data_IF_111646154796
#
_entry.id   IF_111646154796
#
_cell.length_a   1.000
_cell.length_b   1.000
_cell.length_c   1.000
_cell.angle_alpha   90.00
_cell.angle_beta   90.00
_cell.angle_gamma   90.00
#
_symmetry.space_group_name_H-M   'P 1'
#
loop_
_entity.id
_entity.type
_entity.pdbx_description
1 polymer ?
#
# COMPACT_ATOMS: atom_id res chain seq x y z
N UNK A 1 4.29 4.16 -25.65
CA UNK A 1 3.57 5.61 -25.12
C UNK A 1 2.08 4.95 -24.49
N UNK A 2 1.10 4.75 -25.77
CA UNK A 2 -0.07 3.54 -25.52
C UNK A 2 0.16 2.83 -24.61
N UNK A 3 1.13 1.98 -24.72
CA UNK A 3 1.10 0.77 -23.47
C UNK A 3 0.76 1.47 -22.67
N UNK A 4 1.96 1.99 -22.06
CA UNK A 4 2.62 2.60 -20.82
C UNK A 4 1.26 3.46 -19.96
N UNK A 5 0.56 4.03 -20.98
CA UNK A 5 -0.77 5.11 -20.31
C UNK A 5 -1.77 4.12 -20.12
N UNK A 6 -2.31 3.21 -21.01
CA UNK A 6 -3.08 1.95 -20.72
C UNK A 6 -2.43 0.80 -19.31
N UNK A 7 -1.33 0.63 -19.39
CA UNK A 7 -0.85 -0.02 -17.90
C UNK A 7 -1.36 1.32 -16.58
N UNK A 8 -0.93 2.46 -16.87
CA UNK A 8 -1.13 3.56 -15.57
C UNK A 8 -2.66 3.36 -15.51
N UNK A 9 -3.78 3.53 -16.01
CA UNK A 9 -5.00 3.51 -16.17
C UNK A 9 -5.51 2.40 -15.35
N UNK A 10 -5.13 1.37 -15.86
CA UNK A 10 -5.32 -0.25 -15.19
C UNK A 10 -5.07 -0.57 -14.37
N UNK A 11 -3.86 -0.21 -13.80
CA UNK A 11 -3.09 -0.36 -12.48
C UNK A 11 -3.60 0.74 -11.35
N UNK A 12 -3.69 1.69 -12.40
CA UNK A 12 -4.11 2.74 -11.36
C UNK A 12 -5.29 2.81 -10.24
N UNK A 13 -6.52 2.18 -11.14
CA UNK A 13 -7.95 2.16 -10.58
C UNK A 13 -7.35 0.77 -9.45
N UNK A 14 -6.57 -0.50 -10.06
CA UNK A 14 -6.50 -1.13 -8.61
C UNK A 14 -5.56 -1.00 -7.55
N UNK A 15 -5.00 0.13 -7.43
CA UNK A 15 -3.94 0.85 -6.59
C UNK A 15 -4.96 2.12 -5.48
N UNK A 16 -5.80 2.51 -6.53
CA UNK A 16 -6.73 3.32 -5.65
C UNK A 16 -7.57 2.40 -4.52
N UNK A 17 -7.57 1.31 -4.55
CA UNK A 17 -8.29 0.73 -3.89
C UNK A 17 -7.84 -0.86 -2.64
N UNK A 18 -6.00 -0.79 -3.14
CA UNK A 18 -5.29 -1.65 -2.63
C UNK A 18 -4.84 -0.46 -1.04
N UNK A 19 -4.22 0.52 -1.87
CA UNK A 19 -3.81 1.29 -0.98
C UNK A 19 -4.71 3.01 -0.39
N UNK A 20 -5.73 2.80 -0.83
CA UNK A 20 -6.44 3.74 -0.17
C UNK A 20 -6.22 4.89 -0.83
N UNK A 21 -5.79 5.04 -2.06
CA UNK A 21 -5.21 6.18 -2.70
C UNK A 21 -6.18 6.86 -3.19
N UNK A 22 -6.16 8.55 -3.16
CA UNK A 22 -6.51 8.97 -4.68
C UNK A 22 -6.85 8.98 -5.83
N UNK A 23 -7.48 8.90 -6.84
CA UNK A 23 -7.22 8.29 -8.12
C UNK A 23 -5.98 9.05 -9.08
N UNK A 24 -5.91 10.21 -8.71
CA UNK A 24 -4.49 10.58 -9.39
C UNK A 24 -3.22 10.49 -8.72
N UNK A 25 -2.87 9.98 -7.46
CA UNK A 25 -2.12 9.67 -6.42
C UNK A 25 -1.84 8.35 -7.08
N UNK A 26 -2.66 7.08 -7.22
CA UNK A 26 -2.66 6.40 -7.46
C UNK A 26 -1.19 6.11 -8.94
N UNK A 27 -2.47 6.65 -9.76
CA UNK A 27 -1.70 6.80 -11.49
C UNK A 27 -0.23 7.10 -11.14
N UNK A 28 0.14 8.22 -10.41
CA UNK A 28 1.32 8.66 -10.49
C UNK A 28 2.32 8.02 -9.91
N UNK A 29 1.74 7.22 -9.18
CA UNK A 29 2.55 6.14 -8.18
C UNK A 29 3.43 4.82 -9.41
N UNK A 30 1.97 4.35 -10.21
CA UNK A 30 2.24 3.07 -11.38
C UNK A 30 2.93 3.47 -12.23
N UNK A 31 2.77 5.15 -12.57
CA UNK A 31 3.76 5.65 -13.69
C UNK A 31 5.18 6.08 -13.19
N UNK A 32 5.57 6.03 -11.71
CA UNK A 32 6.76 6.03 -11.36
C UNK A 32 7.52 4.65 -11.39
N UNK A 33 6.57 3.34 -11.18
CA UNK A 33 6.91 2.29 -10.98
C UNK A 33 7.47 1.51 -12.00
N UNK A 34 6.91 2.40 -13.27
CA UNK A 34 6.96 1.95 -14.88
C UNK A 34 7.75 2.69 -15.38
N UNK A 35 8.61 3.46 -14.44
CA UNK A 35 9.42 4.45 -14.78
C UNK A 35 11.12 4.00 -14.85
N UNK A 36 12.38 4.87 -15.56
CA UNK A 36 13.39 4.48 -15.19
C UNK A 36 13.49 5.11 -13.34
N UNK A 37 14.75 4.68 -13.15
CA UNK A 37 15.14 4.55 -11.51
C UNK A 37 15.71 6.28 -11.29
N UNK A 38 16.22 6.60 -12.49
CA UNK A 38 16.63 8.11 -12.16
C UNK A 38 15.44 9.12 -12.06
N UNK A 39 14.02 8.51 -12.21
CA UNK A 39 13.02 9.22 -11.24
C UNK A 39 12.24 10.08 -12.51
N UNK A 40 11.10 10.61 -12.27
CA UNK A 40 10.41 11.49 -13.31
C UNK A 40 10.33 13.29 -12.80
N UNK A 41 10.96 13.91 -13.21
CA UNK A 41 10.85 15.96 -12.83
C UNK A 41 9.41 15.82 -12.34
N UNK A 42 8.95 16.91 -11.73
CA UNK A 42 7.63 17.83 -11.78
C UNK A 42 7.08 17.57 -13.07
N UNK A 43 7.58 18.10 -14.05
CA UNK A 43 6.96 18.51 -15.44
C UNK A 43 6.42 17.30 -16.35
N UNK A 44 7.52 16.31 -15.89
CA UNK A 44 7.11 15.04 -16.80
C UNK A 44 6.02 14.32 -16.46
N UNK A 45 6.02 14.02 -15.12
CA UNK A 45 4.78 13.33 -14.39
C UNK A 45 3.34 14.39 -14.72
N UNK A 46 3.30 15.83 -14.38
CA UNK A 46 2.27 16.72 -15.04
C UNK A 46 1.83 15.98 -16.68
N UNK A 47 2.89 16.94 -17.09
CA UNK A 47 2.63 16.59 -18.62
C UNK A 47 1.95 14.98 -19.02
N UNK A 48 2.44 13.93 -18.23
CA UNK A 48 2.00 12.35 -18.45
C UNK A 48 0.60 12.78 -17.97
N UNK A 49 0.26 13.38 -16.76
CA UNK A 49 -0.95 13.06 -16.18
C UNK A 49 -1.92 14.13 -16.80
N UNK A 50 -1.70 14.99 -17.87
CA UNK A 50 -2.22 16.02 -18.13
C UNK A 50 -3.18 16.15 -17.21
N UNK A 51 -2.54 17.32 -15.93
CA UNK A 51 -3.22 17.45 -14.72
C UNK A 51 -2.80 18.83 -14.74
N UNK A 52 -3.64 19.66 -13.63
CA UNK A 52 -3.29 20.90 -13.02
C UNK A 52 -1.93 21.01 -12.32
N UNK A 53 -1.16 21.89 -12.08
CA UNK A 53 0.45 21.97 -10.91
C UNK A 53 -0.37 22.00 -9.89
N UNK A 54 -1.35 22.47 -9.06
CA UNK A 54 -1.81 22.18 -7.96
C UNK A 54 -2.26 20.65 -7.51
N UNK A 55 -3.26 19.99 -8.48
CA UNK A 55 -3.33 18.44 -8.17
C UNK A 55 -2.29 17.84 -8.55
N UNK A 56 -1.29 18.11 -8.98
CA UNK A 56 -0.16 17.13 -9.07
C UNK A 56 0.60 17.27 -8.09
N UNK A 57 0.88 18.65 -7.76
CA UNK A 57 1.73 18.98 -6.40
C UNK A 57 1.04 18.60 -5.20
N UNK A 58 -0.54 18.30 -4.98
CA UNK A 58 -0.98 17.76 -3.80
C UNK A 58 -0.94 16.04 -3.91
N UNK A 59 -1.09 15.68 -4.52
CA UNK A 59 -0.92 14.42 -5.15
C UNK A 59 0.86 13.77 -4.90
N UNK A 60 1.75 14.26 -5.22
CA UNK A 60 2.89 14.11 -5.15
C UNK A 60 2.97 14.14 -3.40
N UNK A 61 2.80 15.18 -2.60
CA UNK A 61 3.26 15.47 -1.27
C UNK A 61 2.25 14.55 -0.64
N UNK A 62 0.67 13.92 -1.02
CA UNK A 62 0.47 12.81 -0.36
C UNK A 62 1.39 11.88 -0.53
N UNK A 63 1.79 11.12 -1.79
CA UNK A 63 2.61 9.85 -1.97
C UNK A 63 4.34 10.05 -1.29
N UNK A 64 4.59 10.98 -0.52
CA UNK A 64 5.67 11.54 -0.41
C UNK A 64 5.79 11.26 1.44
N UNK A 65 4.80 11.99 2.00
CA UNK A 65 4.15 11.58 3.43
C UNK A 65 3.62 9.83 3.66
N UNK A 66 3.07 9.53 2.85
CA UNK A 66 3.54 7.98 3.13
C UNK A 66 4.58 7.17 2.76
N UNK A 67 5.72 7.95 2.59
CA UNK A 67 7.14 7.20 2.02
C UNK A 67 6.60 6.59 0.94
N UNK A 68 5.80 6.40 -0.12
CA UNK A 68 6.00 5.95 -1.34
C UNK A 68 6.67 5.88 -2.14
N UNK A 69 6.70 7.24 -2.22
CA UNK A 69 8.05 7.64 -3.17
C UNK A 69 9.03 8.35 -2.68
N UNK A 70 9.99 8.69 -3.21
CA UNK A 70 11.35 9.42 -2.62
C UNK A 70 11.63 10.46 -3.41
N UNK A 71 12.39 12.04 -3.77
CA UNK A 71 13.15 12.37 -4.46
C UNK A 71 14.59 12.18 -4.73
N UNK A 72 15.23 12.59 -5.66
CA UNK A 72 16.50 12.97 -5.79
C UNK A 72 16.86 14.39 -6.49
N UNK A 73 18.17 15.12 -6.34
CA UNK A 73 18.50 15.67 -7.52
C UNK A 73 19.55 15.23 -8.27
N UNK A 74 19.38 15.72 -9.60
CA UNK A 74 20.66 15.51 -10.75
C UNK A 74 21.63 16.41 -10.40
N UNK A 75 23.29 16.39 -10.74
CA UNK A 75 24.30 17.13 -11.13
C UNK A 75 23.96 17.88 -12.12
N UNK A 76 23.83 19.29 -11.96
CA UNK A 76 23.63 20.75 -12.61
C UNK A 76 22.48 20.51 -12.68
N UNK A 77 21.47 20.29 -12.61
CA UNK A 77 19.86 20.76 -12.76
C UNK A 77 18.96 20.90 -11.19
N UNK A 78 18.28 21.58 -11.57
CA UNK A 78 17.79 22.24 -10.11
C UNK A 78 16.72 21.57 -9.74
N UNK A 79 15.81 20.75 -10.62
CA UNK A 79 14.50 19.82 -10.65
C UNK A 79 14.79 19.14 -9.77
N UNK A 80 13.70 18.45 -9.06
CA UNK A 80 13.53 17.58 -8.12
C UNK A 80 12.68 16.52 -9.09
N UNK A 81 13.25 14.81 -8.88
CA UNK A 81 13.17 13.71 -9.70
C UNK A 81 12.56 12.22 -8.90
N UNK A 82 11.37 12.83 -8.68
CA UNK A 82 10.56 11.70 -8.09
C UNK A 82 10.51 10.11 -8.57
N UNK A 83 10.83 9.60 -7.54
CA UNK A 83 11.09 7.88 -8.15
C UNK A 83 10.29 7.18 -6.98
N UNK A 84 9.89 5.54 -7.01
CA UNK A 84 9.27 4.73 -6.23
C UNK A 84 10.67 4.79 -5.08
N UNK A 85 9.94 4.94 -3.67
CA UNK A 85 10.49 4.84 -2.42
C UNK A 85 11.28 2.74 -2.28
N UNK A 86 12.47 2.83 -1.87
CA UNK A 86 13.10 1.50 -1.72
C UNK A 86 12.35 0.57 -0.91
N UNK A 87 11.48 1.20 0.10
CA UNK A 87 10.95 1.22 0.94
C UNK A 87 9.42 0.46 0.55
N UNK A 88 8.79 0.29 -0.27
CA UNK A 88 7.41 0.15 -0.92
C UNK A 88 7.31 -1.26 -0.89
N UNK A 89 7.70 -1.71 -0.65
CA UNK A 89 7.23 -3.31 -0.27
C UNK A 89 7.35 -3.66 0.90
N UNK A 90 8.00 -3.17 1.54
CA UNK A 90 8.09 -3.29 3.41
C UNK A 90 6.63 -2.05 4.11
N UNK A 91 6.47 -1.15 3.07
CA UNK A 91 5.73 -0.05 3.50
C UNK A 91 3.66 -1.06 3.38
N UNK A 92 3.89 -2.01 2.38
CA UNK A 92 2.69 -2.85 1.67
C UNK A 92 2.50 -4.20 2.72
N UNK A 93 3.84 -4.37 3.05
CA UNK A 93 3.43 -5.76 4.15
C UNK A 93 3.13 -5.36 5.85
N UNK A 94 3.47 -3.76 6.19
CA UNK A 94 3.14 -3.63 7.21
C UNK A 94 1.77 -3.10 7.17
N UNK A 95 1.46 -2.28 6.06
CA UNK A 95 -0.07 -2.26 6.24
C UNK A 95 -0.66 -3.51 6.38
N UNK A 96 -0.61 -4.34 5.29
CA UNK A 96 -1.18 -5.86 5.38
C UNK A 96 -0.93 -6.49 6.89
N UNK A 97 -0.22 -6.81 7.30
CA UNK A 97 0.07 -6.80 8.53
C UNK A 97 -0.74 -6.49 9.79
N UNK A 98 -0.79 -5.11 9.83
CA UNK A 98 -1.81 -4.23 10.31
C UNK A 98 -3.19 -4.56 9.95
N UNK A 99 -4.08 -4.43 9.03
CA UNK A 99 -5.31 -5.18 9.19
C UNK A 99 -5.39 -6.54 9.46
N UNK A 100 -4.76 -7.58 9.45
CA UNK A 100 -4.73 -8.71 9.80
C UNK A 100 -4.60 -8.80 10.92
N UNK A 101 -3.93 -7.99 11.93
CA UNK A 101 -4.25 -7.49 13.43
C UNK A 101 -5.31 -7.65 13.99
N UNK A 102 -5.93 -6.39 12.96
CA UNK A 102 -6.91 -5.59 13.41
C UNK A 102 -8.34 -7.06 13.52
N UNK A 103 -8.13 -7.45 12.22
CA UNK A 103 -9.09 -8.55 12.20
C UNK A 103 -9.25 -9.65 13.31
N UNK A 104 -7.84 -9.97 13.71
CA UNK A 104 -7.19 -11.19 14.75
C UNK A 104 -8.14 -10.73 15.78
N UNK A 105 -7.65 -9.43 15.97
CA UNK A 105 -8.44 -8.93 17.78
C UNK A 105 -10.07 -8.88 17.54
N UNK A 106 -10.84 -8.26 16.38
CA UNK A 106 -12.23 -8.19 16.06
C UNK A 106 -12.80 -9.52 16.35
N UNK A 107 -11.86 -10.75 15.72
CA UNK A 107 -13.03 -11.99 15.62
C UNK A 107 -12.48 -12.79 17.50
N UNK A 108 -11.55 -12.24 18.11
CA UNK A 108 -11.25 -12.93 19.35
C UNK A 108 -12.07 -12.39 20.57
N UNK A 109 -12.41 -10.74 19.99
CA UNK A 109 -13.65 -10.05 21.21
C UNK A 109 -14.56 -10.40 21.00
N UNK A 110 -14.95 -10.56 19.49
CA UNK A 110 -16.59 -11.59 18.99
C UNK A 110 -16.77 -12.69 19.96
N UNK A 111 -15.75 -13.83 19.82
CA UNK A 111 -15.42 -15.15 20.28
C UNK A 111 -15.52 -15.04 22.04
N UNK A 112 -15.10 -14.10 22.45
CA UNK A 112 -14.71 -13.77 24.00
C UNK A 112 -16.51 -13.29 24.40
N UNK A 113 -17.12 -12.29 24.00
CA UNK A 113 -18.05 -11.52 24.15
C UNK A 113 -19.22 -12.56 23.84
N UNK A 114 -19.09 -13.57 23.05
CA UNK A 114 -20.22 -14.63 22.41
C UNK A 114 -20.50 -15.44 23.63
N UNK A 115 -19.25 -16.47 24.16
CA UNK A 115 -18.52 -17.34 24.94
C UNK A 115 -19.31 -16.68 26.67
N UNK A 116 -18.61 -15.29 27.02
CA UNK A 116 -19.27 -14.76 28.36
C UNK A 116 -20.46 -14.54 28.39
N UNK A 117 -21.33 -14.50 27.33
CA UNK A 117 -22.75 -14.01 27.38
C UNK A 117 -23.98 -15.24 27.14
N UNK A 118 -23.09 -16.65 26.76
CA UNK A 118 -23.93 -17.81 26.41
C UNK A 118 -24.99 -17.62 25.47
N UNK A 119 -24.52 -16.83 24.27
CA UNK A 119 -25.14 -16.55 22.77
C UNK A 119 -25.62 -17.93 22.39
N UNK A 120 -27.15 -18.19 22.22
CA UNK A 120 -27.78 -19.66 21.93
C UNK A 120 -27.28 -19.59 20.53
N UNK A 121 -26.58 -21.33 19.92
CA UNK A 121 -26.45 -21.36 18.92
C UNK A 121 -24.78 -21.15 18.55
N UNK A 122 -23.85 -20.14 19.16
CA UNK A 122 -22.70 -20.00 19.13
C UNK A 122 -21.57 -21.37 19.37
N UNK A 123 -21.82 -22.03 19.41
CA UNK A 123 -21.37 -23.60 19.85
C UNK A 123 -21.09 -24.14 18.30
N UNK A 124 -22.14 -23.51 17.39
CA UNK A 124 -22.21 -24.56 16.25
C UNK A 124 -20.74 -23.60 15.29
N UNK A 125 -20.60 -22.38 15.46
CA UNK A 125 -19.64 -21.51 14.82
C UNK A 125 -18.23 -21.53 15.35
N UNK A 126 -18.07 -21.39 16.39
CA UNK A 126 -17.05 -21.23 17.44
C UNK A 126 -15.95 -22.22 17.06
N UNK A 127 -15.72 -23.41 16.77
CA UNK A 127 -15.00 -23.84 16.51
C UNK A 127 -14.16 -23.62 14.53
N UNK A 128 -15.40 -22.85 14.03
CA UNK A 128 -14.98 -22.38 12.82
C UNK A 128 -14.08 -21.19 13.18
N UNK A 129 -14.36 -20.10 13.90
CA UNK A 129 -13.58 -19.01 14.30
C UNK A 129 -12.34 -19.29 15.06
N UNK A 130 -12.31 -20.42 15.92
CA UNK A 130 -11.05 -20.77 16.60
C UNK A 130 -10.05 -21.26 15.14
N UNK A 131 -10.25 -22.28 14.27
CA UNK A 131 -9.81 -22.33 13.03
C UNK A 131 -9.53 -21.12 11.86
N UNK A 132 -9.89 -20.14 12.05
CA UNK A 132 -9.75 -18.82 11.27
C UNK A 132 -8.79 -17.87 11.77
N UNK A 133 -9.42 -17.79 13.34
CA UNK A 133 -8.13 -17.11 14.45
C UNK A 133 -7.19 -17.58 14.22
N UNK A 134 -6.49 -18.96 14.15
CA UNK A 134 -5.08 -19.68 13.84
C UNK A 134 -4.82 -19.09 12.56
N UNK A 135 -5.55 -19.28 11.53
CA UNK A 135 -5.51 -19.23 10.02
C UNK A 135 -4.68 -17.78 10.17
N UNK A 136 -5.45 -16.76 10.93
CA UNK A 136 -4.52 -15.24 10.73
C UNK A 136 -3.70 -15.22 11.48
N UNK A 137 -3.36 -15.51 12.65
CA UNK A 137 -1.78 -16.15 13.28
C UNK A 137 -0.87 -16.10 12.24
N UNK A 138 -0.86 -17.55 11.98
CA UNK A 138 -0.07 -18.48 10.55
C UNK A 138 0.11 -16.90 9.58
N UNK A 139 -0.47 -16.55 9.24
CA UNK A 139 -0.52 -15.63 8.11
C UNK A 139 0.24 -14.38 8.44
N UNK A 140 -0.09 -14.24 9.97
CA UNK A 140 0.98 -13.00 10.22
C UNK A 140 2.14 -13.28 10.53
N UNK A 141 2.34 -14.13 10.86
CA UNK A 141 3.85 -15.09 10.96
C UNK A 141 4.75 -14.65 9.35
N UNK A 142 4.28 -15.01 8.70
CA UNK A 142 4.72 -15.35 7.30
C UNK A 142 5.22 -13.74 6.63
N UNK A 143 3.65 -12.96 7.24
CA UNK A 143 4.29 -11.44 7.15
C UNK A 143 5.67 -10.69 7.76
N UNK A 144 5.59 -11.07 9.18
CA UNK A 144 6.92 -10.78 9.89
C UNK A 144 7.92 -11.56 9.88
N UNK A 145 8.20 -12.48 9.03
CA UNK A 145 9.67 -13.03 8.25
C UNK A 145 9.91 -12.16 7.04
N UNK A 146 8.73 -11.82 6.22
CA UNK A 146 8.74 -11.59 4.72
C UNK A 146 9.29 -9.65 5.70
N UNK A 147 9.02 -9.21 6.46
CA UNK A 147 9.52 -8.05 6.47
C UNK A 147 10.52 -7.87 7.28
N UNK A 148 11.25 -8.87 7.82
CA UNK A 148 12.49 -9.05 8.59
C UNK A 148 13.65 -9.02 7.36
N UNK A 149 13.00 -10.07 6.35
CA UNK A 149 13.90 -10.48 5.45
C UNK A 149 14.24 -8.98 4.33
N UNK A 150 13.07 -8.20 4.13
CA UNK A 150 13.08 -6.92 3.58
C UNK A 150 14.06 -5.56 4.08
N UNK A 151 13.94 -5.88 5.42
CA UNK A 151 14.56 -4.86 6.55
C UNK A 151 16.40 -5.19 6.26
N UNK A 152 16.47 -6.49 6.12
CA UNK A 152 17.94 -7.23 6.31
C UNK A 152 18.68 -6.79 4.84
N UNK A 153 17.80 -6.44 3.81
CA UNK A 153 18.27 -6.83 2.62
C UNK A 153 17.96 -5.34 2.10
N UNK A 154 17.51 -4.13 2.56
CA UNK A 154 17.13 -3.05 2.27
C UNK A 154 18.38 -1.54 1.93
#
# INVERSE_FOLDING_TARGET
>A
MQQKENLVEEMGVHFERLFNLPPLAARIYILLLLSDRSGLSFDEVRDFMDASKSSISANINLLLQGERINFLTKPGDRKLYFKPSPRFLNIRLEESLGLLKKETEIVNQIMTFNTENNINGFEEVQTKLEKYAEHLQEVQEKYIKSLDYFHENN
#
